data_IF_112195372411
#
_entry.id   IF_112195372411
#
_cell.length_a   1.000
_cell.length_b   1.000
_cell.length_c   1.000
_cell.angle_alpha   90.00
_cell.angle_beta   90.00
_cell.angle_gamma   90.00
#
_symmetry.space_group_name_H-M   'P 1'
#
loop_
_entity.id
_entity.type
_entity.pdbx_description
1 polymer ?
#
# COMPACT_ATOMS: atom_id res chain seq x y z
N UNK A 1 6.37 11.07 14.53
CA UNK A 1 5.41 10.29 14.15
C UNK A 1 3.79 11.20 15.14
N UNK A 2 2.59 11.37 13.92
CA UNK A 2 1.66 11.73 14.20
C UNK A 2 0.89 11.29 15.72
N UNK A 3 0.40 12.52 16.39
CA UNK A 3 -0.31 12.19 17.70
C UNK A 3 -1.48 10.71 17.85
N UNK A 4 -2.13 11.02 16.73
CA UNK A 4 -3.95 10.46 16.00
C UNK A 4 -3.54 9.07 15.35
N UNK A 5 -1.97 9.05 14.96
CA UNK A 5 -1.26 7.67 14.28
C UNK A 5 -2.31 6.47 14.88
N UNK A 6 -2.15 6.35 16.16
CA UNK A 6 -2.60 4.87 16.89
C UNK A 6 -4.54 4.65 16.51
N UNK A 7 -5.37 6.32 16.54
CA UNK A 7 -6.34 5.86 16.07
C UNK A 7 -7.04 6.06 14.75
N UNK A 8 -6.35 6.34 14.27
CA UNK A 8 -6.21 5.96 12.70
C UNK A 8 -6.17 5.08 11.96
N UNK A 9 -5.08 4.21 12.38
CA UNK A 9 -4.79 3.05 12.23
C UNK A 9 -5.47 1.96 13.30
N UNK A 10 -6.04 2.10 14.01
CA UNK A 10 -7.40 1.92 14.95
C UNK A 10 -8.62 1.66 13.87
N UNK A 11 -9.13 2.90 13.26
CA UNK A 11 -10.29 2.93 12.56
C UNK A 11 -9.65 2.32 11.01
N UNK A 12 -8.69 2.15 10.62
CA UNK A 12 -8.44 1.67 9.27
C UNK A 12 -8.54 0.23 10.06
N UNK A 13 -7.57 -0.37 10.62
CA UNK A 13 -8.55 -2.28 11.48
C UNK A 13 -9.69 -2.68 10.88
N UNK A 14 -10.66 -1.61 11.70
CA UNK A 14 -11.87 -1.44 11.82
C UNK A 14 -12.77 -1.84 10.22
N UNK A 15 -12.16 -1.22 9.92
CA UNK A 15 -12.73 -0.94 8.45
C UNK A 15 -12.29 -2.28 7.41
N UNK A 16 -11.09 -2.65 7.40
CA UNK A 16 -10.71 -3.73 6.74
C UNK A 16 -10.75 -4.86 7.52
N UNK A 17 -11.49 -4.99 8.86
CA UNK A 17 -12.04 -6.56 9.60
C UNK A 17 -13.96 -6.34 8.75
N UNK A 18 -14.47 -5.40 8.58
CA UNK A 18 -15.29 -4.77 7.97
C UNK A 18 -15.59 -5.61 6.73
N UNK A 19 -14.83 -5.51 5.81
CA UNK A 19 -14.11 -5.88 4.60
C UNK A 19 -14.25 -7.62 4.48
N UNK A 20 -13.76 -7.98 5.20
CA UNK A 20 -13.58 -9.42 5.73
C UNK A 20 -15.04 -10.07 5.82
N UNK A 21 -15.62 -9.30 7.20
CA UNK A 21 -16.78 -9.49 6.91
C UNK A 21 -17.88 -10.06 6.00
N UNK A 22 -17.90 -8.76 5.26
CA UNK A 22 -18.90 -8.73 4.06
C UNK A 22 -18.40 -9.33 3.30
N UNK A 23 -17.17 -9.86 2.89
CA UNK A 23 -16.89 -10.99 2.28
C UNK A 23 -17.14 -12.22 1.73
N UNK A 24 -16.86 -12.51 3.19
CA UNK A 24 -17.49 -13.94 4.06
C UNK A 24 -18.95 -14.39 3.82
N UNK A 25 -19.35 -12.73 4.21
CA UNK A 25 -21.25 -13.02 3.79
C UNK A 25 -21.66 -13.10 2.57
N UNK A 26 -21.21 -12.43 1.60
CA UNK A 26 -21.22 -12.88 0.25
C UNK A 26 -21.02 -13.85 -0.52
N UNK A 27 -20.07 -14.87 0.13
CA UNK A 27 -19.35 -15.78 -0.35
C UNK A 27 -17.89 -15.59 -1.38
N UNK A 28 -17.40 -14.63 -0.77
CA UNK A 28 -16.32 -13.56 -1.90
C UNK A 28 -14.86 -13.79 -1.40
N UNK A 29 -13.66 -14.33 -2.28
CA UNK A 29 -12.57 -14.49 -1.52
C UNK A 29 -11.93 -13.38 -1.76
N UNK A 30 -11.92 -12.82 -0.41
CA UNK A 30 -11.02 -11.36 -0.66
C UNK A 30 -9.37 -11.61 -0.44
N UNK A 31 -8.42 -10.76 -0.88
CA UNK A 31 -6.94 -10.13 -1.15
C UNK A 31 -6.92 -9.11 -0.89
N UNK A 32 -6.14 -9.17 0.20
CA UNK A 32 -5.50 -7.77 0.04
C UNK A 32 -4.28 -7.80 -0.51
N UNK A 33 -3.50 -6.70 -0.84
CA UNK A 33 -2.56 -5.66 -1.06
C UNK A 33 -2.56 -4.90 -0.36
N UNK A 34 -0.90 -4.54 0.10
CA UNK A 34 -0.65 -3.41 0.53
C UNK A 34 0.32 -2.65 -0.47
N UNK A 35 0.16 -1.16 0.02
CA UNK A 35 0.36 -0.36 -1.08
C UNK A 35 1.52 0.06 -0.83
N UNK A 36 2.20 0.16 -2.08
CA UNK A 36 3.55 0.31 -2.48
C UNK A 36 4.01 2.00 -2.70
N UNK A 37 4.98 3.13 -1.53
CA UNK A 37 5.26 4.25 -2.60
C UNK A 37 6.61 4.49 -2.57
N UNK A 38 6.47 5.66 -3.29
CA UNK A 38 8.41 6.02 -3.70
C UNK A 38 8.48 6.71 -2.68
N UNK A 39 7.99 6.77 -1.55
CA UNK A 39 8.98 7.61 -0.20
C UNK A 39 9.84 6.81 0.30
N UNK A 40 11.21 7.07 0.27
CA UNK A 40 12.14 6.49 1.27
C UNK A 40 13.03 7.50 1.88
N UNK A 41 14.16 7.31 2.83
CA UNK A 41 14.95 8.19 3.45
C UNK A 41 15.70 8.46 2.34
N UNK A 42 15.89 7.39 1.45
CA UNK A 42 17.15 7.79 0.64
C UNK A 42 16.46 8.41 -1.01
N UNK A 43 15.07 9.03 -0.78
CA UNK A 43 14.52 9.24 -2.18
C UNK A 43 15.67 11.02 -2.01
N UNK A 44 15.84 10.51 -3.60
CA UNK A 44 16.93 12.11 -4.58
C UNK A 44 15.75 13.22 -4.07
N UNK A 45 16.05 14.16 -3.79
CA UNK A 45 15.47 15.67 -4.06
C UNK A 45 14.94 16.21 -5.55
N UNK A 46 15.64 15.63 -6.14
CA UNK A 46 14.94 15.97 -7.53
C UNK A 46 14.09 15.31 -8.08
N UNK A 47 13.38 14.28 -7.15
CA UNK A 47 12.14 13.83 -7.83
C UNK A 47 11.22 13.84 -6.29
N UNK A 48 11.48 14.91 -5.66
CA UNK A 48 10.63 15.40 -4.27
C UNK A 48 9.90 16.65 -5.45
N UNK A 49 9.80 17.16 -6.30
CA UNK A 49 8.18 17.59 -6.90
C UNK A 49 7.56 17.36 -7.83
N UNK A 50 8.21 15.60 -7.86
CA UNK A 50 6.95 15.17 -8.33
C UNK A 50 5.89 14.27 -7.28
N UNK A 51 6.04 14.52 -5.59
CA UNK A 51 5.33 14.31 -4.89
C UNK A 51 4.15 14.92 -4.51
N UNK A 52 2.89 13.98 -5.25
CA UNK A 52 1.59 14.87 -5.32
C UNK A 52 1.13 15.18 -3.39
N UNK A 53 1.39 14.32 -3.00
CA UNK A 53 0.55 14.55 -1.33
C UNK A 53 1.56 15.50 -0.98
N UNK A 54 2.62 16.01 -1.32
CA UNK A 54 3.20 17.04 -0.69
C UNK A 54 2.83 18.67 -0.95
N UNK A 55 1.83 18.93 -1.76
CA UNK A 55 1.75 20.36 -2.43
C UNK A 55 0.27 20.55 -2.28
N UNK A 56 0.02 21.93 -2.28
CA UNK A 56 -1.73 22.12 -1.96
C UNK A 56 -2.20 22.86 -2.96
N UNK A 57 -2.43 22.08 -4.19
CA UNK A 57 -2.90 23.11 -5.67
C UNK A 57 -1.70 23.77 -6.27
N UNK A 58 -0.71 24.36 -5.58
CA UNK A 58 0.21 25.05 -6.34
C UNK A 58 1.98 24.43 -5.60
N UNK A 59 2.47 24.33 -7.17
CA UNK A 59 4.03 24.14 -6.70
C UNK A 59 4.75 24.48 -5.15
N UNK A 60 3.92 26.26 -5.36
CA UNK A 60 4.89 27.02 -4.32
C UNK A 60 4.08 27.22 -2.95
N UNK A 61 2.94 25.98 -2.74
CA UNK A 61 2.53 25.94 -1.04
C UNK A 61 2.96 25.11 -0.84
N UNK A 62 4.20 24.22 -0.27
CA UNK A 62 4.52 23.15 -0.11
C UNK A 62 3.02 22.36 1.43
N UNK A 63 2.74 21.44 1.45
CA UNK A 63 1.55 20.97 2.82
C UNK A 63 3.03 21.41 3.68
N UNK A 64 2.46 22.21 4.78
CA UNK A 64 3.42 21.58 5.83
C UNK A 64 3.22 19.98 6.65
N UNK A 65 3.21 18.97 5.19
CA UNK A 65 3.11 17.65 6.02
C UNK A 65 4.40 17.01 5.41
N UNK A 66 4.41 16.30 6.58
CA UNK A 66 5.45 15.04 6.92
C UNK A 66 6.73 14.90 5.33
N UNK A 67 8.38 14.49 5.93
CA UNK A 67 9.20 14.42 5.28
C UNK A 67 9.11 12.84 4.54
N UNK A 68 9.77 12.74 3.15
CA UNK A 68 9.65 11.61 2.83
C UNK A 68 10.08 10.51 3.72
N UNK A 69 10.78 10.56 4.78
CA UNK A 69 11.35 9.42 5.92
C UNK A 69 10.11 9.17 6.37
N UNK A 70 9.29 10.02 7.14
CA UNK A 70 8.28 10.07 7.75
C UNK A 70 6.54 9.26 7.04
N UNK A 71 6.90 9.92 5.65
CA UNK A 71 5.67 9.42 4.77
C UNK A 71 6.10 7.84 4.64
N UNK A 72 6.86 7.29 4.70
CA UNK A 72 7.44 6.08 4.50
C UNK A 72 7.32 5.13 5.94
N UNK A 73 7.54 6.06 7.35
CA UNK A 73 7.01 5.27 8.00
C UNK A 73 5.83 4.87 8.48
N UNK A 74 4.99 6.34 8.04
CA UNK A 74 3.56 5.82 7.53
C UNK A 74 3.06 4.69 7.32
N UNK A 75 3.25 4.71 5.83
CA UNK A 75 2.86 4.07 4.91
C UNK A 75 3.22 2.47 5.65
N UNK A 76 4.50 2.20 5.62
CA UNK A 76 4.67 1.10 6.75
C UNK A 76 3.54 0.88 7.93
N UNK A 77 3.46 1.86 8.76
CA UNK A 77 2.71 1.13 9.86
C UNK A 77 1.23 0.73 8.81
N UNK A 78 0.58 1.60 8.21
CA UNK A 78 -0.47 1.68 7.79
C UNK A 78 -0.89 0.09 6.72
N UNK A 79 0.37 -0.53 6.04
CA UNK A 79 0.50 -1.78 5.56
C UNK A 79 0.81 -2.97 6.69
N UNK A 80 1.35 -2.33 7.64
CA UNK A 80 1.24 -3.90 8.47
C UNK A 80 -0.01 -3.93 8.99
N UNK A 81 -0.98 -2.91 9.16
CA UNK A 81 -2.57 -3.35 9.72
C UNK A 81 -2.96 -4.04 8.63
N UNK A 82 -2.94 -4.01 7.51
CA UNK A 82 -3.07 -5.07 6.22
C UNK A 82 -2.57 -6.69 6.56
N UNK A 83 -1.30 -6.51 6.77
CA UNK A 83 -0.72 -7.69 6.91
C UNK A 83 -0.99 -8.51 7.88
N UNK A 84 -1.12 -7.73 9.08
CA UNK A 84 -1.66 -8.50 10.76
C UNK A 84 -3.35 -8.67 10.41
N UNK A 85 -3.90 -8.28 9.62
CA UNK A 85 -5.70 -8.59 9.16
C UNK A 85 -5.71 -9.82 8.73
N UNK A 86 -4.68 -9.73 7.64
CA UNK A 86 -4.41 -10.86 6.52
C UNK A 86 -4.07 -12.29 7.18
N UNK A 87 -2.95 -12.58 8.45
CA UNK A 87 -2.56 -13.45 8.88
C UNK A 87 -3.53 -13.50 10.19
N UNK A 88 -4.76 -12.42 10.83
CA UNK A 88 -5.48 -12.89 11.72
C UNK A 88 -6.86 -13.64 11.22
N UNK A 89 -7.44 -13.31 9.84
CA UNK A 89 -8.16 -14.06 9.64
C UNK A 89 -7.50 -15.33 8.22
N UNK A 90 -6.55 -15.51 8.20
CA UNK A 90 -5.84 -16.69 7.24
C UNK A 90 -6.13 -16.06 5.69
N UNK A 91 -6.35 -14.84 5.42
CA UNK A 91 -6.31 -14.43 4.04
C UNK A 91 -5.46 -14.38 3.22
N UNK A 92 -5.21 -14.59 1.94
CA UNK A 92 -4.23 -14.52 0.82
C UNK A 92 -3.94 -13.24 0.68
N UNK A 93 -2.46 -12.46 1.10
CA UNK A 93 -2.54 -11.31 0.93
C UNK A 93 -0.97 -11.30 0.24
N UNK A 94 -1.38 -10.10 -0.38
CA UNK A 94 0.01 -9.48 -1.58
C UNK A 94 0.56 -8.65 -1.31
N UNK A 95 2.41 -8.93 -0.20
CA UNK A 95 3.16 -8.12 -0.06
C UNK A 95 3.79 -7.43 -1.01
N UNK A 96 3.33 -5.79 -1.46
CA UNK A 96 3.66 -4.77 -2.68
C UNK A 96 4.76 -4.78 -2.26
N UNK A 97 5.82 -4.39 -0.78
CA UNK A 97 7.13 -3.47 -0.28
C UNK A 97 8.16 -3.56 -1.06
N UNK A 98 8.79 -4.71 -2.22
CA UNK A 98 9.49 -4.99 -3.29
C UNK A 98 9.27 -3.50 -4.42
N UNK A 99 8.18 -2.97 -4.41
CA UNK A 99 8.13 -1.84 -5.00
C UNK A 99 8.31 -0.17 -4.26
N UNK A 100 8.69 -0.19 -3.09
CA UNK A 100 8.78 0.52 -2.15
C UNK A 100 10.30 1.47 -2.88
N UNK A 101 10.33 2.99 -2.60
CA UNK A 101 11.24 3.63 -2.93
C UNK A 101 11.92 3.65 -4.55
N UNK A 102 11.20 2.66 -5.27
CA UNK A 102 11.52 2.76 -6.47
C UNK A 102 10.95 3.85 -7.79
N UNK A 103 11.82 4.87 -7.31
CA UNK A 103 11.42 6.13 -8.69
C UNK A 103 11.13 5.43 -10.23
N UNK A 104 11.21 4.53 -10.51
CA UNK A 104 11.48 4.06 -11.99
C UNK A 104 9.63 3.65 -12.10
N UNK A 105 9.01 2.81 -10.96
CA UNK A 105 7.41 2.49 -11.00
C UNK A 105 6.67 3.19 -11.01
N UNK A 106 6.85 5.09 -10.20
CA UNK A 106 5.80 5.81 -10.19
C UNK A 106 5.81 6.98 -10.75
N UNK A 107 4.55 7.61 -11.02
CA UNK A 107 4.41 9.18 -11.74
C UNK A 107 4.71 9.67 -10.60
N UNK A 108 4.29 9.81 -9.30
CA UNK A 108 4.60 10.79 -8.31
C UNK A 108 5.04 9.84 -6.78
N UNK A 109 4.01 10.06 -5.80
CA UNK A 109 4.50 9.45 -4.68
C UNK A 109 4.25 8.48 -4.23
N UNK A 110 2.78 8.40 -5.03
CA UNK A 110 1.57 7.18 -4.95
C UNK A 110 1.20 6.45 -6.01
N UNK A 111 1.29 6.99 -7.19
CA UNK A 111 0.50 6.33 -8.36
C UNK A 111 1.21 5.67 -9.08
N UNK A 112 0.97 4.39 -9.15
CA UNK A 112 2.23 3.69 -10.34
C UNK A 112 1.91 4.11 -11.68
N UNK A 113 3.22 4.31 -12.71
CA UNK A 113 3.11 4.00 -14.06
C UNK A 113 2.96 2.85 -14.56
N UNK A 114 3.40 2.50 -15.54
CA UNK A 114 3.14 1.53 -16.72
C UNK A 114 4.16 0.62 -16.49
N UNK A 115 5.31 0.81 -16.16
CA UNK A 115 6.14 -0.29 -15.65
C UNK A 115 5.91 -0.56 -14.16
N UNK A 116 5.53 0.17 -12.52
CA UNK A 116 5.06 0.18 -11.72
C UNK A 116 3.73 -0.76 -11.91
N UNK A 117 3.30 -0.55 -12.80
CA UNK A 117 1.72 -1.36 -12.76
C UNK A 117 1.98 -2.57 -13.29
N UNK A 118 2.91 -2.81 -14.73
CA UNK A 118 3.52 -4.50 -14.58
C UNK A 118 4.06 -5.36 -13.26
N UNK A 119 5.15 -4.45 -12.75
CA UNK A 119 5.40 -5.22 -11.50
C UNK A 119 4.68 -5.37 -10.33
N UNK A 120 4.02 -4.34 -9.89
CA UNK A 120 2.97 -4.97 -9.33
C UNK A 120 2.01 -6.16 -9.53
N UNK A 121 1.49 -6.09 -10.65
CA UNK A 121 1.24 -7.83 -11.24
C UNK A 121 1.49 -8.70 -11.19
N UNK A 122 3.38 -8.46 -11.75
CA UNK A 122 4.08 -9.94 -11.35
C UNK A 122 3.81 -10.40 -10.32
N UNK A 123 3.98 -9.26 -8.64
CA UNK A 123 3.66 -9.61 -7.29
C UNK A 123 2.66 -10.18 -6.87
N UNK A 124 0.88 -9.56 -7.28
CA UNK A 124 0.27 -10.66 -7.39
C UNK A 124 0.03 -11.78 -8.56
N UNK A 125 0.15 -11.99 -9.67
CA UNK A 125 0.39 -13.41 -10.02
C UNK A 125 1.32 -14.17 -8.99
N UNK A 126 2.44 -13.80 -8.97
CA UNK A 126 3.08 -14.60 -8.03
C UNK A 126 2.64 -14.93 -6.65
N UNK A 127 1.55 -14.65 -6.04
CA UNK A 127 1.01 -14.68 -5.07
C UNK A 127 0.00 -15.70 -5.31
N UNK A 128 -0.42 -15.16 -5.87
CA UNK A 128 -1.76 -16.00 -6.27
C UNK A 128 -2.46 -16.97 -7.62
N UNK A 129 -0.97 -16.92 -8.08
CA UNK A 129 -0.89 -18.57 -9.10
C UNK A 129 -1.05 -19.49 -8.41
N UNK A 130 0.07 -20.09 -7.13
CA UNK A 130 -0.40 -21.21 -6.42
C UNK A 130 -1.97 -21.59 -5.84
N UNK A 131 -2.87 -20.30 -5.74
CA UNK A 131 -3.73 -20.90 -4.81
C UNK A 131 -5.15 -20.67 -6.08
N UNK A 132 -4.91 -20.22 -6.63
CA UNK A 132 -5.83 -20.24 -8.39
C UNK A 132 -5.28 -21.66 -8.78
N UNK A 133 -4.58 -22.13 -8.70
CA UNK A 133 -4.22 -23.91 -9.58
C UNK A 133 -4.68 -24.52 -8.67
N UNK A 134 -4.85 -24.84 -6.80
CA UNK A 134 -5.60 -25.38 -6.46
C UNK A 134 -6.62 -25.83 -6.17
N UNK A 135 -7.71 -24.47 -7.07
CA UNK A 135 -9.64 -24.50 -6.86
C UNK A 135 -9.75 -24.86 -8.22
N UNK A 136 -8.57 -25.06 -9.21
CA UNK A 136 -8.73 -26.09 -10.49
C UNK A 136 -8.70 -27.14 -10.66
N UNK A 137 -7.79 -27.65 -9.43
CA UNK A 137 -8.12 -29.38 -9.21
C UNK A 137 -9.24 -30.26 -8.38
N UNK A 138 -9.75 -29.55 -7.82
CA UNK A 138 -11.04 -29.75 -6.58
C UNK A 138 -12.24 -29.64 -7.51
#
# INVERSE_FOLDING_TARGET
>A
MPQDLPTALGRYRQNLIALVEEAARLDVRLVFVTQPAVWSPALPEVFWHNLWLMYKGSRDTPYGRYSPAISADLMTAYNGVVLDVCQAYTLVCVDASALNGEVAYFYDDVHLNSAGSHALAAVIWQTLEPVLATEKAG
#
